data_IF_466231565789
#
_entry.id   IF_466231565789
#
_cell.length_a   1.000
_cell.length_b   1.000
_cell.length_c   1.000
_cell.angle_alpha   90.00
_cell.angle_beta   90.00
_cell.angle_gamma   90.00
#
_symmetry.space_group_name_H-M   'P 1'
#
loop_
_entity.id
_entity.type
_entity.pdbx_description
1 polymer ?
#
# COMPACT_ATOMS: atom_id res chain seq x y z
N UNK A 1 23.16 7.76 1.71
CA UNK A 1 21.83 8.30 1.86
C UNK A 1 20.41 7.90 2.93
N UNK A 2 20.40 7.27 3.21
CA UNK A 2 19.48 6.38 4.46
C UNK A 2 20.05 7.59 6.01
N UNK A 3 21.49 7.40 5.92
CA UNK A 3 21.58 8.28 7.52
C UNK A 3 21.47 9.24 7.76
N UNK A 4 21.98 10.20 6.24
CA UNK A 4 21.25 11.20 6.31
C UNK A 4 20.05 11.89 6.06
N UNK A 5 19.12 11.31 6.16
CA UNK A 5 17.48 11.57 6.13
C UNK A 5 17.46 11.21 7.46
N UNK A 6 17.83 9.77 8.40
CA UNK A 6 17.82 9.79 9.31
C UNK A 6 17.96 10.88 10.21
N UNK A 7 18.79 11.33 10.19
CA UNK A 7 19.88 12.37 10.77
C UNK A 7 19.01 13.68 10.69
N UNK A 8 18.35 14.46 9.61
CA UNK A 8 17.68 15.66 8.68
C UNK A 8 16.21 15.33 9.41
N UNK A 9 15.71 13.76 9.63
CA UNK A 9 14.26 13.55 10.51
C UNK A 9 14.28 14.28 12.31
N UNK A 10 15.41 13.76 12.51
CA UNK A 10 15.73 14.00 14.20
C UNK A 10 16.28 15.77 14.31
N UNK A 11 16.39 16.32 13.30
CA UNK A 11 16.28 17.86 13.58
C UNK A 11 14.45 18.75 12.84
N UNK A 12 13.80 17.69 12.93
CA UNK A 12 12.37 18.37 12.84
C UNK A 12 12.16 18.45 14.11
N UNK A 13 11.25 19.79 14.34
CA UNK A 13 10.69 19.90 15.36
C UNK A 13 9.46 18.89 15.47
N UNK A 14 8.80 18.88 16.84
CA UNK A 14 7.66 17.99 17.27
C UNK A 14 6.66 18.14 16.04
N UNK A 15 5.80 19.46 15.53
CA UNK A 15 5.25 19.25 14.81
C UNK A 15 5.23 19.27 13.64
N UNK A 16 6.59 19.28 13.35
CA UNK A 16 6.90 18.95 11.81
C UNK A 16 6.93 17.57 11.56
N UNK A 17 7.24 16.55 12.45
CA UNK A 17 6.47 15.26 12.50
C UNK A 17 5.29 14.60 12.89
N UNK A 18 4.20 15.22 13.28
CA UNK A 18 3.44 15.31 13.12
C UNK A 18 2.27 14.88 11.82
N UNK A 19 2.00 13.97 11.26
CA UNK A 19 1.33 13.07 10.18
C UNK A 19 -0.38 13.12 10.30
N UNK A 20 -0.55 13.10 9.27
CA UNK A 20 -2.15 12.79 9.41
C UNK A 20 -2.37 11.25 8.31
N UNK A 21 -2.52 10.31 8.55
CA UNK A 21 -3.13 8.97 8.16
C UNK A 21 -4.24 9.01 7.14
N UNK A 22 -4.28 9.03 5.90
CA UNK A 22 -5.35 9.14 5.27
C UNK A 22 -5.85 7.71 4.47
N UNK A 23 -7.26 7.33 4.77
CA UNK A 23 -7.13 6.13 4.17
C UNK A 23 -8.04 6.14 3.21
N UNK A 24 -8.54 5.19 1.77
CA UNK A 24 -9.23 5.46 0.80
C UNK A 24 -9.35 4.25 -0.03
N UNK A 25 -10.48 4.34 -0.62
CA UNK A 25 -10.89 3.25 -1.08
C UNK A 25 -10.75 3.95 -3.08
N UNK A 26 -9.75 3.38 -3.84
CA UNK A 26 -10.05 3.26 -4.99
C UNK A 26 -10.69 1.96 -6.35
N UNK A 27 -11.71 2.19 -7.06
CA UNK A 27 -12.31 1.40 -7.76
C UNK A 27 -11.48 0.39 -9.03
N UNK A 28 -10.71 -0.28 -9.19
CA UNK A 28 -9.91 -0.68 -10.25
C UNK A 28 -10.69 -1.95 -10.94
N UNK A 29 -10.33 -1.71 -12.06
CA UNK A 29 -10.67 -2.61 -13.43
C UNK A 29 -10.38 -4.41 -12.87
N UNK A 30 -11.16 -5.19 -12.31
CA UNK A 30 -11.04 -6.38 -11.96
C UNK A 30 -10.00 -6.89 -13.37
N UNK A 31 -8.82 -7.41 -12.58
CA UNK A 31 -8.32 -8.21 -13.25
C UNK A 31 -7.04 -9.37 -12.88
N UNK A 32 -6.79 -10.21 -13.39
CA UNK A 32 -5.67 -11.50 -12.74
C UNK A 32 -4.79 -10.67 -13.87
N UNK A 33 -3.67 -11.03 -12.99
CA UNK A 33 -2.23 -10.62 -14.08
C UNK A 33 -1.03 -11.37 -13.29
N UNK A 34 -0.22 -12.38 -14.48
CA UNK A 34 0.81 -13.02 -13.57
C UNK A 34 2.07 -12.12 -13.80
N UNK A 35 3.05 -11.97 -13.21
CA UNK A 35 4.02 -11.36 -13.14
C UNK A 35 4.79 -12.31 -13.45
N UNK A 36 5.55 -12.69 -14.71
CA UNK A 36 6.68 -13.37 -14.80
C UNK A 36 8.30 -13.12 -13.99
N UNK A 37 8.21 -12.17 -13.63
CA UNK A 37 9.35 -11.68 -12.82
C UNK A 37 9.50 -12.04 -11.38
N UNK A 38 8.49 -12.14 -10.93
CA UNK A 38 8.34 -12.85 -9.40
C UNK A 38 7.59 -13.99 -9.19
N UNK A 39 7.29 -14.77 -10.47
CA UNK A 39 6.32 -15.62 -10.53
C UNK A 39 5.28 -15.90 -10.02
N UNK A 40 4.75 -15.10 -9.84
CA UNK A 40 3.39 -14.24 -8.82
C UNK A 40 2.37 -13.97 -9.71
N UNK A 41 1.15 -14.76 -9.34
CA UNK A 41 -0.92 -14.27 -9.43
C UNK A 41 -1.01 -13.07 -8.84
N UNK A 42 -1.83 -12.00 -9.31
CA UNK A 42 -1.91 -11.11 -8.91
C UNK A 42 -3.93 -11.09 -9.22
N UNK A 43 -4.60 -10.07 -8.26
CA UNK A 43 -5.51 -9.63 -8.37
C UNK A 43 -7.06 -10.68 -8.02
N UNK A 44 -6.36 -11.80 -7.22
CA UNK A 44 -6.96 -13.00 -6.72
C UNK A 44 -7.35 -12.11 -5.32
N UNK A 45 -8.81 -12.00 -5.41
CA UNK A 45 -9.04 -11.40 -3.76
C UNK A 45 -9.05 -12.30 -2.33
N UNK A 46 -9.47 -13.36 -3.09
CA UNK A 46 -9.43 -14.76 -1.71
C UNK A 46 -8.45 -15.63 -2.02
N UNK A 47 -7.15 -15.34 -2.07
CA UNK A 47 -6.05 -16.13 -2.34
C UNK A 47 -6.01 -17.18 -0.99
N UNK A 48 -6.23 -18.35 -1.56
CA UNK A 48 -6.56 -19.54 -0.42
C UNK A 48 -5.03 -19.10 0.31
N UNK A 49 -5.24 -19.76 1.60
CA UNK A 49 -4.20 -19.81 2.75
C UNK A 49 -3.51 -21.64 1.84
N UNK A 50 -2.25 -21.63 2.42
CA UNK A 50 -1.26 -22.57 1.54
C UNK A 50 -2.39 -24.07 2.22
N UNK A 51 -2.69 -24.45 1.12
CA UNK A 51 -3.45 -25.82 1.42
C UNK A 51 -4.71 -26.43 1.20
N UNK A 52 -5.76 -25.02 0.78
CA UNK A 52 -7.19 -24.85 0.87
C UNK A 52 -7.40 -25.47 -1.22
N UNK A 53 -8.09 -26.08 -1.39
CA UNK A 53 -8.72 -25.95 -2.85
C UNK A 53 -9.27 -24.84 -3.14
N UNK A 54 -8.91 -24.53 -4.62
CA UNK A 54 -8.95 -23.29 -5.18
C UNK A 54 -11.00 -23.33 -5.47
N UNK A 55 -11.49 -22.07 -4.52
CA UNK A 55 -13.09 -22.76 -5.10
C UNK A 55 -13.72 -22.40 -6.22
N UNK A 56 -13.84 -22.66 -7.07
CA UNK A 56 -14.45 -22.37 -8.53
C UNK A 56 -15.48 -20.84 -8.88
N UNK A 57 -15.76 -20.09 -7.56
CA UNK A 57 -15.58 -18.83 -7.82
C UNK A 57 -14.41 -17.81 -7.23
N UNK A 58 -13.41 -17.95 -7.67
CA UNK A 58 -12.41 -16.84 -7.91
C UNK A 58 -12.88 -15.52 -7.75
N UNK A 59 -13.19 -14.83 -6.40
CA UNK A 59 -13.50 -13.37 -6.90
C UNK A 59 -12.43 -12.44 -7.35
N UNK A 60 -12.27 -11.64 -8.71
CA UNK A 60 -11.42 -10.81 -8.99
C UNK A 60 -11.55 -9.18 -7.68
N UNK A 61 -10.04 -9.23 -7.47
CA UNK A 61 -9.99 -7.88 -6.90
C UNK A 61 -10.55 -6.29 -7.16
N UNK A 62 -11.49 -5.97 -7.35
CA UNK A 62 -12.28 -4.61 -8.12
C UNK A 62 -12.19 -3.25 -6.99
N UNK A 63 -11.53 -3.28 -5.89
CA UNK A 63 -10.98 -2.08 -5.28
C UNK A 63 -9.80 -2.16 -4.83
N UNK A 64 -9.20 -1.18 -4.67
CA UNK A 64 -7.72 -1.16 -3.85
C UNK A 64 -7.70 -0.29 -2.20
N UNK A 65 -7.27 -0.83 -1.22
CA UNK A 65 -7.14 0.31 0.25
C UNK A 65 -6.00 1.12 -0.48
N UNK A 66 -6.31 2.25 0.09
CA UNK A 66 -4.99 3.15 -0.57
C UNK A 66 -4.31 3.86 0.80
N UNK A 67 -3.50 4.30 0.97
CA UNK A 67 -2.71 5.28 3.01
C UNK A 67 -1.61 5.89 2.24
N UNK A 68 -1.82 7.38 2.61
CA UNK A 68 -1.07 8.22 2.09
C UNK A 68 -0.85 8.79 3.78
N UNK A 69 0.27 9.00 4.17
CA UNK A 69 0.45 9.83 5.30
C UNK A 69 0.90 11.33 4.51
N UNK A 70 0.15 11.76 5.27
CA UNK A 70 0.33 13.79 4.92
C UNK A 70 0.73 14.60 6.06
N UNK A 71 1.55 15.14 5.94
CA UNK A 71 2.22 16.70 7.22
C UNK A 71 1.33 17.23 7.35
N UNK A 72 0.98 17.64 8.93
CA UNK A 72 -0.06 18.25 9.30
C UNK A 72 0.58 19.75 9.32
N UNK A 73 1.88 19.94 9.65
CA UNK A 73 2.26 21.35 9.81
C UNK A 73 3.50 21.47 7.86
N UNK A 74 3.36 20.27 7.18
CA UNK A 74 3.87 19.76 6.38
C UNK A 74 3.84 19.76 4.90
N UNK A 75 4.01 20.54 4.14
CA UNK A 75 2.85 20.17 2.84
C UNK A 75 3.44 18.44 2.29
N UNK A 76 4.30 17.43 2.97
CA UNK A 76 4.82 16.62 2.39
C UNK A 76 3.42 15.30 1.85
N UNK A 77 3.57 14.45 1.23
CA UNK A 77 2.41 13.92 0.96
C UNK A 77 3.58 12.14 0.37
N UNK A 78 3.16 11.05 1.11
CA UNK A 78 4.20 9.26 1.13
C UNK A 78 3.07 8.63 0.79
N UNK A 79 3.01 8.01 -0.64
CA UNK A 79 2.46 7.03 -0.84
C UNK A 79 2.53 5.95 0.40
N UNK A 80 1.76 5.28 0.82
CA UNK A 80 1.97 4.14 2.18
C UNK A 80 1.41 2.40 1.60
N UNK A 81 2.20 1.42 2.37
CA UNK A 81 1.68 0.18 1.94
C UNK A 81 2.15 -0.89 2.86
#
# INVERSE_FOLDING_TARGET
>A
MKERLIHEASLLSHKQHMASLLIGEAAIKPKCVYDRNSDVVFGIKDKPKNGEPRNTNETLANRVLCFVLHGVTSSYEIPCS
#
